data_IF_152621518565
#
_entry.id   IF_152621518565
#
_cell.length_a   1.000
_cell.length_b   1.000
_cell.length_c   1.000
_cell.angle_alpha   90.00
_cell.angle_beta   90.00
_cell.angle_gamma   90.00
#
_symmetry.space_group_name_H-M   'P 1'
#
loop_
_entity.id
_entity.type
_entity.pdbx_description
1 polymer ?
#
# COMPACT_ATOMS: atom_id res chain seq x y z
N UNK A 1 -3.75 17.13 -18.57
CA UNK A 1 -2.38 16.27 -18.54
C UNK A 1 -1.62 15.88 -16.91
N UNK A 2 -2.31 16.68 -15.96
CA UNK A 2 -2.22 16.45 -14.57
C UNK A 2 -3.34 14.88 -13.86
N UNK A 3 -4.07 14.75 -14.22
CA UNK A 3 -5.05 14.00 -13.74
C UNK A 3 -4.67 12.79 -14.14
N UNK A 4 -3.68 12.51 -15.17
CA UNK A 4 -3.65 10.77 -15.78
C UNK A 4 -2.53 10.80 -14.74
N UNK A 5 -1.48 11.13 -14.98
CA UNK A 5 -0.39 10.99 -14.15
C UNK A 5 -0.38 10.53 -12.62
N UNK A 6 -1.09 11.23 -12.12
CA UNK A 6 -1.64 11.17 -10.43
C UNK A 6 -2.29 9.76 -10.47
N UNK A 7 -3.28 9.44 -11.67
CA UNK A 7 -3.72 8.02 -11.36
C UNK A 7 -2.86 7.27 -11.59
N UNK A 8 -2.20 6.73 -12.43
CA UNK A 8 -1.11 6.08 -12.73
C UNK A 8 -0.17 5.90 -11.92
N UNK A 9 0.18 6.86 -10.46
CA UNK A 9 0.83 7.02 -9.92
C UNK A 9 0.44 6.24 -8.61
N UNK A 10 -0.59 7.00 -8.51
CA UNK A 10 -1.65 6.22 -7.38
C UNK A 10 -1.73 5.02 -7.44
N UNK A 11 -2.00 4.35 -8.75
CA UNK A 11 -2.21 2.86 -9.02
C UNK A 11 -0.75 1.83 -9.63
N UNK A 12 0.41 2.74 -9.57
CA UNK A 12 1.09 1.84 -9.09
C UNK A 12 1.69 1.95 -7.81
N UNK A 13 1.79 2.65 -7.12
CA UNK A 13 2.05 2.38 -5.26
C UNK A 13 0.88 1.65 -5.00
N UNK A 14 -0.51 2.14 -4.85
CA UNK A 14 -1.23 0.72 -4.76
C UNK A 14 -0.57 -0.68 -5.18
N UNK A 15 -1.00 -1.13 -6.25
CA UNK A 15 -0.37 -2.12 -6.27
C UNK A 15 1.11 -2.24 -5.74
N UNK A 16 1.92 -2.12 -6.25
CA UNK A 16 3.39 -1.95 -5.38
C UNK A 16 2.93 -2.57 -3.93
N UNK A 17 2.77 -1.28 -3.54
CA UNK A 17 2.78 -2.17 -2.21
C UNK A 17 1.49 -2.05 -1.15
N UNK A 18 0.49 -2.58 -2.19
CA UNK A 18 -0.21 -3.57 -1.69
C UNK A 18 0.40 -5.13 -1.96
N UNK A 19 0.97 -5.48 -2.66
CA UNK A 19 1.54 -6.79 -2.95
C UNK A 19 2.93 -6.43 -1.92
N UNK A 20 3.51 -5.24 -1.63
CA UNK A 20 4.66 -5.49 -0.37
C UNK A 20 3.88 -5.82 0.87
N UNK A 21 2.85 -5.18 1.37
CA UNK A 21 2.10 -5.05 1.96
C UNK A 21 1.62 -6.37 2.44
N UNK A 22 1.10 -7.15 1.44
CA UNK A 22 0.89 -8.52 1.63
C UNK A 22 1.76 -9.71 2.05
N UNK A 23 2.86 -9.34 1.11
CA UNK A 23 4.47 -10.13 1.80
C UNK A 23 4.95 -9.93 3.14
N UNK A 24 4.76 -8.45 3.63
CA UNK A 24 5.54 -7.73 4.66
C UNK A 24 5.11 -8.65 5.78
N UNK A 25 4.00 -9.57 6.41
CA UNK A 25 3.77 -9.45 7.41
C UNK A 25 4.36 -10.88 7.73
N UNK A 26 4.15 -12.06 6.34
CA UNK A 26 5.21 -13.38 6.51
C UNK A 26 6.56 -12.86 6.78
N UNK A 27 7.19 -11.71 6.33
CA UNK A 27 8.57 -11.49 5.67
C UNK A 27 9.11 -10.96 7.56
N UNK A 28 8.31 -9.96 7.94
CA UNK A 28 8.28 -9.72 9.52
C UNK A 28 8.19 -10.90 10.38
N UNK A 29 7.19 -12.14 10.63
CA UNK A 29 7.24 -13.21 11.20
C UNK A 29 8.45 -14.13 11.15
N UNK A 30 8.89 -14.10 9.53
CA UNK A 30 10.03 -14.92 9.43
C UNK A 30 11.65 -13.93 9.99
N UNK A 31 11.73 -13.19 9.65
CA UNK A 31 13.07 -12.30 10.29
C UNK A 31 12.77 -12.36 11.99
N UNK A 32 11.61 -12.18 12.68
CA UNK A 32 11.61 -12.27 13.95
C UNK A 32 11.95 -13.41 14.23
N UNK A 33 11.35 -14.62 13.60
CA UNK A 33 11.99 -15.91 14.29
C UNK A 33 13.36 -16.83 13.89
N UNK A 34 14.00 -15.60 12.96
CA UNK A 34 15.25 -15.94 12.53
C UNK A 34 15.99 -15.02 13.75
N UNK A 35 15.86 -13.67 13.96
CA UNK A 35 16.06 -13.16 15.03
C UNK A 35 16.64 -13.85 16.10
N UNK A 36 15.25 -14.54 16.83
CA UNK A 36 15.01 -14.99 17.79
C UNK A 36 15.90 -16.17 18.17
N UNK A 37 16.21 -17.29 16.75
CA UNK A 37 16.82 -18.40 16.84
C UNK A 37 18.37 -17.91 16.82
N UNK A 38 18.68 -16.77 16.40
CA UNK A 38 20.06 -16.23 16.32
C UNK A 38 20.39 -15.25 17.37
N UNK A 39 19.48 -14.67 18.45
CA UNK A 39 19.78 -14.61 19.80
C UNK A 39 19.90 -15.29 20.61
N UNK A 40 19.26 -16.57 20.41
CA UNK A 40 19.36 -17.83 21.31
C UNK A 40 21.11 -18.53 21.15
N UNK A 41 21.73 -18.25 20.23
CA UNK A 41 23.15 -18.38 19.36
C UNK A 41 24.03 -16.74 19.81
N UNK A 42 23.60 -16.09 20.46
CA UNK A 42 24.64 -15.07 20.95
C UNK A 42 25.06 -14.28 19.06
N UNK A 43 24.33 -14.04 18.02
CA UNK A 43 24.56 -13.50 17.31
C UNK A 43 23.34 -11.82 17.31
N UNK A 44 24.23 -11.06 16.76
CA UNK A 44 22.91 -9.69 17.19
C UNK A 44 22.80 -9.79 15.62
N UNK A 45 21.14 -9.59 15.57
CA UNK A 45 20.47 -9.57 14.48
C UNK A 45 19.39 -8.38 14.40
N UNK A 46 19.36 -7.34 15.58
CA UNK A 46 18.56 -6.33 15.72
C UNK A 46 18.27 -5.36 14.36
N UNK A 47 19.19 -5.20 13.43
CA UNK A 47 19.04 -4.60 12.34
C UNK A 47 17.98 -4.76 11.55
N UNK A 48 18.01 -5.64 10.88
CA UNK A 48 17.33 -6.44 10.00
C UNK A 48 15.84 -6.20 10.02
N UNK A 49 15.43 -6.61 10.93
CA UNK A 49 13.84 -6.85 11.63
C UNK A 49 13.42 -4.97 11.96
N UNK A 50 13.95 -4.16 12.00
CA UNK A 50 14.04 -2.68 12.65
C UNK A 50 13.54 -1.86 11.13
N UNK A 51 14.76 -2.33 10.14
CA UNK A 51 14.77 -1.63 8.45
C UNK A 51 12.74 -2.23 7.44
N UNK A 52 13.12 -3.32 7.96
CA UNK A 52 11.95 -3.82 7.06
C UNK A 52 10.39 -3.76 8.08
N UNK A 53 10.39 -3.17 9.17
CA UNK A 53 9.06 -2.87 9.95
C UNK A 53 9.19 -1.07 9.48
N UNK A 54 9.87 -0.44 9.49
CA UNK A 54 10.02 0.74 9.02
C UNK A 54 9.30 1.17 7.50
N UNK A 55 10.10 -0.49 6.62
CA UNK A 55 9.73 0.22 5.08
C UNK A 55 8.22 0.05 5.15
N UNK A 56 7.76 -0.71 5.68
CA UNK A 56 5.64 -0.97 6.05
C UNK A 56 5.72 -0.25 6.31
N UNK A 57 6.02 0.26 7.47
CA UNK A 57 5.08 1.59 7.90
C UNK A 57 5.17 2.73 7.47
N UNK A 58 6.10 2.97 6.64
CA UNK A 58 6.06 4.00 5.40
C UNK A 58 5.14 3.53 4.33
N UNK A 59 5.06 2.58 4.00
CA UNK A 59 4.17 2.47 2.74
C UNK A 59 2.82 2.20 3.23
N UNK A 60 2.13 2.01 4.49
CA UNK A 60 1.26 2.16 5.08
C UNK A 60 0.74 3.72 4.87
N UNK A 61 1.64 4.25 5.45
CA UNK A 61 1.59 5.76 5.74
C UNK A 61 1.05 6.01 4.44
N UNK A 62 1.92 6.08 3.27
CA UNK A 62 2.22 6.34 2.00
C UNK A 62 0.69 5.83 1.33
N UNK A 63 0.28 4.81 1.57
CA UNK A 63 -1.11 4.63 1.24
C UNK A 63 -1.81 4.93 1.50
N UNK A 64 -2.52 5.66 2.97
CA UNK A 64 -2.73 6.30 3.46
C UNK A 64 -2.87 7.89 3.19
N UNK A 65 -1.70 8.84 2.97
CA UNK A 65 -1.88 10.13 2.65
C UNK A 65 -2.38 10.30 1.39
N UNK A 66 -1.98 8.84 -0.17
CA UNK A 66 -2.33 8.88 -1.47
C UNK A 66 -3.80 8.93 -1.72
N UNK A 67 -4.16 8.13 -0.71
CA UNK A 67 -5.86 8.23 -0.77
C UNK A 67 -6.67 9.32 -0.33
N UNK A 68 -6.14 10.18 1.04
CA UNK A 68 -6.68 11.43 1.17
C UNK A 68 -6.37 12.42 -0.03
N UNK A 69 -4.87 12.21 -0.78
CA UNK A 69 -4.58 13.23 -1.89
C UNK A 69 -5.65 13.16 -3.18
N UNK A 70 -6.05 11.97 -3.19
CA UNK A 70 -6.83 10.89 -4.11
C UNK A 70 -8.21 11.77 -4.12
N UNK A 71 -9.13 11.42 -2.92
CA UNK A 71 -9.66 11.80 -2.22
C UNK A 71 -10.36 13.63 -2.60
N UNK A 72 -9.65 13.93 -2.54
CA UNK A 72 -9.28 15.73 -2.43
C UNK A 72 -9.24 15.97 -3.89
N UNK A 73 -8.09 15.53 -4.89
CA UNK A 73 -8.60 15.72 -6.17
C UNK A 73 -8.89 15.31 -6.79
N UNK A 74 -9.54 14.10 -6.88
CA UNK A 74 -10.62 13.76 -8.20
C UNK A 74 -12.14 14.45 -7.26
N UNK A 75 -12.21 14.97 -6.05
CA UNK A 75 -13.42 15.49 -5.33
C UNK A 75 -14.36 16.31 -6.56
N UNK A 76 -15.30 15.74 -6.95
CA UNK A 76 -16.45 16.16 -8.08
C UNK A 76 -15.73 15.91 -9.58
N UNK A 77 -14.80 15.19 -9.52
CA UNK A 77 -14.60 14.24 -11.13
C UNK A 77 -14.94 13.28 -11.39
N UNK A 78 -16.14 13.07 -12.12
CA UNK A 78 -17.01 11.61 -12.39
C UNK A 78 -16.08 10.62 -13.10
N UNK A 79 -15.28 10.94 -13.34
CA UNK A 79 -14.37 9.66 -14.22
C UNK A 79 -13.08 8.74 -13.36
N UNK A 80 -12.70 9.45 -12.01
CA UNK A 80 -12.35 8.02 -11.31
C UNK A 80 -13.03 7.56 -10.05
N UNK A 81 -14.29 8.53 -9.95
CA UNK A 81 -15.18 7.81 -8.84
C UNK A 81 -14.48 7.46 -7.51
N UNK A 82 -15.41 8.11 -6.04
CA UNK A 82 -15.28 7.97 -4.98
C UNK A 82 -14.20 6.33 -4.95
N UNK A 83 -14.44 5.40 -5.29
CA UNK A 83 -14.21 4.11 -4.81
C UNK A 83 -12.85 3.70 -4.83
N UNK A 84 -11.59 4.12 -5.51
CA UNK A 84 -10.51 3.92 -5.18
C UNK A 84 -10.30 4.64 -4.27
N UNK A 85 -10.48 5.79 -4.13
CA UNK A 85 -9.69 6.95 -2.92
C UNK A 85 -10.01 5.88 -2.15
N UNK A 86 -11.59 5.79 -1.66
CA UNK A 86 -11.34 4.95 -0.75
C UNK A 86 -11.27 3.91 0.01
N UNK A 87 -10.66 2.89 -0.88
CA UNK A 87 -10.33 1.73 -0.85
C UNK A 87 -8.49 1.67 -0.54
N UNK A 88 -7.73 3.02 -1.04
CA UNK A 88 -6.72 3.45 -0.57
C UNK A 88 -6.92 4.37 0.75
N UNK A 89 -7.73 4.51 1.07
CA UNK A 89 -7.92 4.96 2.65
C UNK A 89 -8.16 3.54 3.72
N UNK A 90 -8.59 3.36 3.27
CA UNK A 90 -9.39 2.06 4.28
C UNK A 90 -8.13 0.79 4.14
N UNK A 91 -7.45 0.84 2.76
CA UNK A 91 -6.31 -0.02 3.58
C UNK A 91 -5.09 0.21 3.78
N UNK A 92 -4.92 1.53 4.44
CA UNK A 92 -4.02 2.28 5.17
C UNK A 92 -4.43 2.13 6.21
N UNK A 93 -5.62 2.03 6.11
CA UNK A 93 -6.26 2.10 8.07
C UNK A 93 -6.27 0.54 8.64
N UNK A 94 -6.75 -0.45 7.70
CA UNK A 94 -6.48 -1.85 7.85
C UNK A 94 -5.17 -2.41 8.18
N UNK A 95 -4.49 -2.24 7.01
CA UNK A 95 -2.67 -2.78 7.32
C UNK A 95 -2.44 -1.70 8.88
N UNK A 96 -2.81 -0.95 9.28
CA UNK A 96 -2.09 -0.67 10.77
C UNK A 96 -2.25 -1.85 11.92
N UNK A 97 -3.51 -2.76 11.59
CA UNK A 97 -3.76 -3.40 12.17
C UNK A 97 -2.64 -5.13 12.04
N UNK A 98 -1.53 -5.43 12.75
CA UNK A 98 -0.93 -5.95 12.34
C UNK A 98 -1.21 -7.35 11.83
N UNK A 99 -2.18 -8.02 12.82
CA UNK A 99 -2.73 -9.45 12.21
C UNK A 99 -3.84 -9.40 10.84
N UNK A 100 -4.51 -8.34 10.50
CA UNK A 100 -5.18 -7.45 9.34
C UNK A 100 -4.17 -6.94 8.58
N UNK A 101 -2.99 -6.80 8.54
CA UNK A 101 -1.49 -6.27 7.42
C UNK A 101 -2.14 -7.21 6.00
N UNK A 102 -2.16 -8.01 5.54
CA UNK A 102 -2.18 -8.83 4.60
C UNK A 102 -3.00 -8.71 3.97
N UNK A 103 -4.44 -8.60 4.55
CA UNK A 103 -5.90 -7.52 3.99
C UNK A 103 -5.54 -6.36 3.74
N UNK A 104 -5.09 -5.40 4.25
CA UNK A 104 -5.22 -4.36 3.66
C UNK A 104 -4.28 -4.51 2.86
N UNK A 105 -3.08 -5.14 2.78
CA UNK A 105 -2.41 -5.27 1.29
C UNK A 105 -3.42 -5.86 -0.08
N UNK A 106 -4.27 -6.34 0.01
CA UNK A 106 -5.55 -6.96 -0.64
C UNK A 106 -6.02 -5.78 -1.31
N UNK A 107 -6.63 -4.75 -0.44
CA UNK A 107 -7.53 -3.79 -0.17
C UNK A 107 -6.52 -2.93 -1.46
N UNK A 108 -5.36 -2.52 -1.01
CA UNK A 108 -4.58 -2.00 -1.59
C UNK A 108 -4.20 -2.24 -3.09
N UNK A 109 -4.38 -3.32 -3.42
CA UNK A 109 -4.28 -3.95 -4.56
C UNK A 109 -5.62 -3.59 -5.55
N UNK A 110 -6.34 -4.01 -4.65
CA UNK A 110 -8.08 -3.37 -5.33
C UNK A 110 -7.86 -2.25 -5.35
N UNK A 111 -7.38 -1.41 -4.79
CA UNK A 111 -7.86 0.38 -4.87
C UNK A 111 -6.76 0.39 -5.84
N UNK A 112 -5.23 0.24 -5.97
CA UNK A 112 -5.06 0.52 -7.03
C UNK A 112 -5.23 -0.43 -8.17
N UNK A 113 -5.87 -1.27 -8.64
CA UNK A 113 -5.80 -1.97 -9.54
C UNK A 113 -7.22 -0.90 -10.65
N UNK A 114 -8.00 -0.86 -9.40
CA UNK A 114 -9.19 0.50 -9.83
C UNK A 114 -8.86 1.58 -10.29
N UNK A 115 -7.59 2.45 -9.98
CA UNK A 115 -7.06 3.33 -10.15
C UNK A 115 -6.39 3.23 -11.64
N UNK A 116 -5.73 2.05 -11.78
CA UNK A 116 -5.17 1.69 -13.40
C UNK A 116 -6.68 1.10 -14.19
N UNK A 117 -7.07 0.95 -13.95
CA UNK A 117 -8.87 0.61 -14.73
C UNK A 117 -9.12 2.20 -14.98
N UNK A 118 -9.35 3.16 -14.27
CA UNK A 118 -9.24 4.31 -14.66
C UNK A 118 -9.03 4.88 -15.75
N UNK A 119 -7.33 4.26 -16.19
CA UNK A 119 -6.71 5.20 -16.67
C UNK A 119 -7.14 4.89 -18.58
N UNK A 120 -7.80 3.82 -18.50
CA UNK A 120 -8.57 3.27 -20.06
C UNK A 120 -9.39 4.01 -20.26
N UNK A 121 -10.07 4.88 -19.28
CA UNK A 121 -11.38 5.50 -19.96
C UNK A 121 -10.58 7.12 -20.36
N UNK A 122 -9.63 7.46 -19.44
CA UNK A 122 -8.71 8.60 -19.91
C UNK A 122 -8.01 8.44 -21.21
N UNK A 123 -7.96 7.37 -21.73
CA UNK A 123 -7.34 6.84 -22.92
C UNK A 123 -8.41 6.84 -24.51
N UNK A 124 -9.79 6.89 -23.87
CA UNK A 124 -10.74 6.78 -25.02
C UNK A 124 -11.19 8.05 -25.58
N UNK A 125 -10.82 9.28 -24.56
CA UNK A 125 -11.21 10.61 -24.98
C UNK A 125 -10.68 11.11 -25.37
N UNK A 126 -9.40 10.87 -26.01
CA UNK A 126 -8.46 11.34 -26.62
C UNK A 126 -8.53 11.44 -28.24
#
# INVERSE_FOLDING_TARGET
MKSKTLALISGIVGLVGGILLLIGPFVLLGTAVNTAATTLNGGATAGAVSGVALLLNALKIANLVLGIIAIVYYKGDNRVGAAPSVLMIVSGGVSLIPFLGWVGGILAIIGGSLFLATLKKFKSEE
#
